data_IF_135642394380
#
_entry.id   IF_135642394380
#
_cell.length_a   1.000
_cell.length_b   1.000
_cell.length_c   1.000
_cell.angle_alpha   90.00
_cell.angle_beta   90.00
_cell.angle_gamma   90.00
#
_symmetry.space_group_name_H-M   'P 1'
#
loop_
_entity.id
_entity.type
_entity.pdbx_description
1 polymer ?
#
# COMPACT_ATOMS: atom_id res chain seq x y z
N UNK A 1 -0.07 12.59 -5.76
CA UNK A 1 -0.57 11.51 -5.08
C UNK A 1 0.41 11.83 -3.38
N UNK A 2 -0.79 10.95 -2.24
CA UNK A 2 0.00 11.16 -0.69
C UNK A 2 1.02 9.79 -1.19
N UNK A 3 2.38 10.08 -0.60
CA UNK A 3 3.23 8.61 -0.27
C UNK A 3 2.53 8.01 0.45
N UNK A 4 2.42 6.35 0.20
CA UNK A 4 2.37 5.30 0.38
C UNK A 4 2.53 5.29 2.02
N UNK A 5 1.48 5.12 3.59
CA UNK A 5 1.55 5.19 4.46
C UNK A 5 0.86 4.54 5.36
N UNK A 6 0.85 4.26 6.43
CA UNK A 6 0.00 3.75 7.44
C UNK A 6 -0.04 4.69 9.10
N UNK A 7 -0.91 4.86 9.25
CA UNK A 7 -0.77 5.13 10.97
C UNK A 7 -1.12 3.77 11.53
N UNK A 8 -0.37 4.44 12.64
CA UNK A 8 -0.09 3.38 13.76
C UNK A 8 -0.89 3.17 15.13
N UNK A 9 -1.59 3.78 15.04
CA UNK A 9 -2.54 3.86 16.11
C UNK A 9 -3.98 4.18 15.78
N UNK A 10 -4.78 5.64 14.76
CA UNK A 10 -4.76 6.01 14.79
C UNK A 10 -6.17 5.16 13.35
N UNK A 11 -8.01 4.87 13.05
CA UNK A 11 -8.98 4.59 12.34
C UNK A 11 -8.56 6.19 12.13
N UNK A 12 -8.11 6.58 10.58
CA UNK A 12 -8.33 7.77 9.72
C UNK A 12 -10.01 7.40 8.66
N UNK A 13 -10.81 8.39 9.03
CA UNK A 13 -12.25 8.52 8.51
C UNK A 13 -11.34 9.91 7.61
N UNK A 14 -11.50 9.78 6.27
CA UNK A 14 -11.80 10.54 5.36
C UNK A 14 -13.07 10.76 4.28
N UNK A 15 -13.32 12.26 4.50
CA UNK A 15 -14.97 12.51 3.55
C UNK A 15 -14.49 13.59 2.95
N UNK A 16 -14.60 13.18 1.19
CA UNK A 16 -13.95 14.40 -0.09
C UNK A 16 -14.56 15.34 -0.16
N UNK A 17 -14.51 16.73 0.18
CA UNK A 17 -14.82 17.66 0.29
C UNK A 17 -15.49 17.92 -1.62
N UNK A 18 -14.04 18.36 -2.28
CA UNK A 18 -14.35 18.46 -3.85
C UNK A 18 -12.63 17.67 -4.69
N UNK A 19 -12.90 17.38 -5.87
CA UNK A 19 -12.03 17.25 -6.74
C UNK A 19 -12.54 15.56 -6.90
N UNK A 20 -11.73 14.86 -7.49
CA UNK A 20 -11.58 13.80 -7.97
C UNK A 20 -10.67 12.65 -7.83
N UNK A 21 -10.41 11.26 -7.38
CA UNK A 21 -9.43 10.56 -7.61
C UNK A 21 -9.64 8.98 -7.17
N UNK A 22 -8.69 8.37 -6.52
CA UNK A 22 -8.58 6.57 -6.34
C UNK A 22 -7.84 7.00 -4.66
N UNK A 23 -8.26 5.90 -4.28
CA UNK A 23 -7.56 5.23 -2.40
C UNK A 23 -7.11 3.66 -2.56
N UNK A 24 -6.15 3.41 -2.58
CA UNK A 24 -5.57 1.24 -2.70
C UNK A 24 -5.41 1.24 -1.05
N UNK A 25 -5.86 0.38 -0.24
CA UNK A 25 -5.79 0.56 1.01
C UNK A 25 -5.59 -1.38 0.87
N UNK A 26 -4.16 -1.78 1.90
CA UNK A 26 -3.95 -3.06 1.80
C UNK A 26 -4.33 -3.72 3.18
N UNK A 27 -5.40 -4.76 2.95
CA UNK A 27 -6.14 -5.53 4.21
C UNK A 27 -5.59 -6.69 4.25
N UNK A 28 -5.07 -7.31 5.38
CA UNK A 28 -5.27 -8.85 5.68
C UNK A 28 -5.68 -9.17 6.14
N UNK A 29 -7.33 -8.78 6.93
CA UNK A 29 -8.39 -9.52 7.21
C UNK A 29 -8.90 -9.96 5.98
N UNK A 30 -9.40 -9.27 4.87
CA UNK A 30 -10.54 -9.67 3.97
C UNK A 30 -9.90 -11.27 3.16
N UNK A 31 -8.62 -11.35 3.39
CA UNK A 31 -8.10 -12.94 2.92
C UNK A 31 -8.38 -14.21 3.96
N UNK A 32 -8.81 -13.70 5.27
CA UNK A 32 -9.16 -15.09 6.27
C UNK A 32 -10.90 -14.83 6.04
N UNK A 33 -11.50 -13.95 5.34
CA UNK A 33 -12.86 -13.76 5.69
C UNK A 33 -13.30 -15.04 4.21
N UNK A 34 -12.62 -14.00 3.02
CA UNK A 34 -13.40 -15.20 2.10
C UNK A 34 -12.68 -16.90 1.61
N UNK A 35 -11.30 -17.12 2.85
CA UNK A 35 -11.07 -18.71 3.32
C UNK A 35 -12.32 -19.02 4.26
N UNK A 36 -12.85 -18.76 4.96
CA UNK A 36 -13.98 -19.05 6.11
C UNK A 36 -15.48 -19.09 5.02
N UNK A 37 -15.54 -18.36 4.28
CA UNK A 37 -17.33 -18.61 3.59
C UNK A 37 -16.53 -20.24 2.40
N UNK A 38 -15.57 -19.66 2.04
CA UNK A 38 -15.11 -21.36 1.23
C UNK A 38 -14.80 -22.39 1.96
N UNK A 39 -14.40 -22.12 3.17
CA UNK A 39 -14.87 -23.51 3.88
C UNK A 39 -16.14 -24.00 4.19
N UNK A 40 -17.21 -23.02 4.84
CA UNK A 40 -18.75 -23.05 5.11
C UNK A 40 -19.38 -23.75 3.69
N UNK A 41 -18.78 -23.33 2.66
CA UNK A 41 -19.28 -24.10 1.52
C UNK A 41 -18.83 -25.28 1.11
N UNK A 42 -17.72 -25.80 1.47
CA UNK A 42 -17.15 -27.15 1.24
C UNK A 42 -17.72 -28.26 2.59
N UNK A 43 -18.14 -27.94 3.57
CA UNK A 43 -18.76 -28.58 4.51
C UNK A 43 -20.10 -29.88 4.26
N UNK A 44 -20.28 -29.46 2.87
CA UNK A 44 -21.46 -30.30 2.32
C UNK A 44 -20.74 -31.36 1.83
N UNK A 45 -19.10 -32.15 1.44
CA UNK A 45 -18.64 -33.80 1.69
C UNK A 45 -17.48 -33.51 2.24
N UNK A 46 -18.07 -34.36 2.90
CA UNK A 46 -16.95 -35.43 3.90
C UNK A 46 -15.97 -34.97 4.35
N UNK A 47 -15.51 -35.84 5.65
CA UNK A 47 -14.71 -35.49 6.47
C UNK A 47 -13.24 -36.73 6.81
N UNK A 48 -12.09 -36.24 6.54
CA UNK A 48 -11.11 -36.85 6.94
C UNK A 48 -10.42 -36.91 5.61
N UNK A 49 -9.30 -36.15 5.57
CA UNK A 49 -7.86 -36.68 5.92
C UNK A 49 -7.17 -35.17 5.72
N UNK A 50 -5.61 -35.78 6.63
CA UNK A 50 -4.62 -34.60 6.32
C UNK A 50 -4.39 -33.62 7.47
N UNK A 51 -4.25 -34.29 9.15
CA UNK A 51 -3.29 -33.09 9.77
C UNK A 51 -1.78 -33.35 9.44
N UNK A 52 -2.05 -32.75 8.01
CA UNK A 52 -0.28 -32.99 7.04
C UNK A 52 0.04 -31.48 6.59
N UNK A 53 -0.58 -30.43 6.99
CA UNK A 53 0.03 -28.76 6.71
C UNK A 53 -0.46 -27.94 7.81
N UNK A 54 0.25 -28.44 9.19
CA UNK A 54 0.42 -27.24 9.83
C UNK A 54 1.93 -26.69 9.52
N UNK A 55 2.18 -26.18 8.44
CA UNK A 55 3.23 -25.11 8.14
C UNK A 55 2.47 -24.84 6.69
N UNK A 56 3.04 -22.87 6.80
CA UNK A 56 2.83 -21.71 5.85
C UNK A 56 1.92 -20.94 6.28
N UNK A 57 1.86 -20.26 7.69
CA UNK A 57 0.98 -18.75 7.84
C UNK A 57 0.95 -18.10 6.45
N UNK A 58 -0.20 -17.28 6.15
CA UNK A 58 -0.03 -16.72 5.42
C UNK A 58 -1.62 -15.51 5.32
N UNK A 59 -2.02 -14.67 6.49
CA UNK A 59 -3.08 -14.33 5.84
C UNK A 59 -2.72 -13.32 4.79
N UNK A 60 -3.15 -13.55 3.57
CA UNK A 60 -2.51 -12.89 2.36
C UNK A 60 -3.08 -11.38 1.98
N UNK A 61 -2.33 -10.35 2.13
CA UNK A 61 -2.70 -9.00 2.29
C UNK A 61 -3.52 -8.96 0.51
N UNK A 62 -4.68 -8.32 1.11
CA UNK A 62 -5.56 -7.88 -0.34
C UNK A 62 -5.72 -6.59 -0.75
N UNK A 63 -5.87 -6.02 -1.47
CA UNK A 63 -5.63 -4.90 -2.29
C UNK A 63 -7.58 -4.39 -1.98
N UNK A 64 -7.21 -3.37 -1.51
CA UNK A 64 -9.32 -3.19 -1.36
C UNK A 64 -9.05 -1.21 -2.11
N UNK A 65 -9.55 -1.52 -3.02
CA UNK A 65 -9.30 -0.15 -4.52
C UNK A 65 -10.97 0.59 -3.89
N UNK A 66 -10.67 1.96 -4.29
CA UNK A 66 -12.02 2.47 -4.66
C UNK A 66 -11.45 3.87 -4.94
N UNK A 67 -12.74 3.97 -6.07
CA UNK A 67 -13.08 5.66 -6.66
C UNK A 67 -13.39 6.57 -5.34
N UNK A 68 -12.96 7.99 -5.23
CA UNK A 68 -13.12 8.64 -4.65
C UNK A 68 -13.29 10.01 -5.56
N UNK A 69 -14.56 10.76 -4.84
CA UNK A 69 -15.22 11.94 -5.48
C UNK A 69 -15.97 12.45 -4.06
N UNK A 70 -16.23 13.78 -4.56
CA UNK A 70 -17.53 15.04 -3.19
C UNK A 70 -18.29 13.64 -2.58
N UNK A 71 -18.48 13.88 -1.65
CA UNK A 71 -19.22 13.18 -0.61
C UNK A 71 -19.05 11.57 -0.37
N UNK A 72 -17.80 10.63 -0.73
CA UNK A 72 -16.99 9.34 -0.47
C UNK A 72 -16.37 9.81 0.83
N UNK A 73 -16.99 8.73 1.61
CA UNK A 73 -16.10 8.29 2.52
C UNK A 73 -15.40 7.18 2.58
N UNK A 74 -13.76 7.16 2.94
CA UNK A 74 -13.15 6.34 3.38
C UNK A 74 -12.53 6.27 4.47
N UNK A 75 -12.51 5.11 5.04
CA UNK A 75 -12.07 4.13 6.36
C UNK A 75 -10.85 3.36 6.37
N UNK A 76 -9.40 3.82 7.19
CA UNK A 76 -7.97 3.32 6.69
C UNK A 76 -8.17 3.36 8.25
N UNK A 77 -8.21 1.37 8.55
CA UNK A 77 -7.86 1.33 10.24
C UNK A 77 -6.28 1.15 10.01
N UNK A 78 -5.92 1.19 11.69
CA UNK A 78 -4.28 1.21 12.07
C UNK A 78 -3.62 0.47 11.20
N UNK A 79 -2.25 0.39 11.15
CA UNK A 79 -1.77 -0.61 10.23
C UNK A 79 -1.61 -1.11 9.08
N UNK A 80 -2.58 -0.55 8.68
CA UNK A 80 -3.26 -0.73 6.85
C UNK A 80 -2.68 -0.08 6.05
N UNK A 81 -1.43 -0.12 5.27
CA UNK A 81 -1.17 0.53 4.27
C UNK A 81 -2.25 1.26 3.55
N UNK A 82 -2.25 2.73 2.72
CA UNK A 82 -3.04 2.97 2.67
C UNK A 82 -2.02 4.38 1.48
N UNK A 83 -2.69 4.11 0.23
CA UNK A 83 -2.59 5.41 -1.16
C UNK A 83 -3.52 5.98 -1.70
N UNK A 84 -3.43 7.26 -1.75
CA UNK A 84 -4.28 8.26 -1.98
C UNK A 84 -4.07 9.04 -3.25
N UNK A 85 -4.42 8.99 -4.46
CA UNK A 85 -4.17 9.39 -5.70
C UNK A 85 -5.25 10.28 -6.08
N UNK A 86 -5.02 11.92 -6.11
CA UNK A 86 -5.76 12.74 -6.61
C UNK A 86 -6.11 12.80 -8.33
N UNK A 87 -6.95 13.14 -8.97
CA UNK A 87 -7.48 13.40 -10.33
C UNK A 87 -6.22 14.77 -10.71
N UNK A 88 -6.74 14.70 -12.00
CA UNK A 88 -5.86 15.58 -12.60
C UNK A 88 -6.46 17.71 -11.80
N UNK A 89 -7.84 17.77 -11.41
CA UNK A 89 -8.41 18.78 -10.98
C UNK A 89 -7.79 18.74 -9.34
N UNK A 90 -7.15 18.02 -8.36
CA UNK A 90 -6.97 17.82 -7.27
C UNK A 90 -7.67 17.27 -6.81
N UNK A 91 -7.86 17.07 -5.33
CA UNK A 91 -8.45 16.00 -4.45
C UNK A 91 -7.95 16.97 -3.07
N UNK A 92 -9.83 17.14 -2.53
CA UNK A 92 -10.18 17.87 -1.04
C UNK A 92 -10.50 17.10 0.12
N UNK A 93 -9.75 16.52 0.90
CA UNK A 93 -10.87 16.03 1.90
C UNK A 93 -10.53 16.59 3.04
N UNK A 94 -11.52 16.74 4.08
CA UNK A 94 -11.24 16.03 5.48
C UNK A 94 -10.97 14.79 6.12
N UNK A 95 -9.85 14.81 7.03
CA UNK A 95 -9.94 13.45 7.96
C UNK A 95 -10.14 13.88 9.19
N UNK A 96 -10.45 12.73 9.60
CA UNK A 96 -10.82 12.61 11.42
C UNK A 96 -9.99 11.27 11.44
N UNK A 97 -8.77 11.62 12.70
CA UNK A 97 -8.41 10.67 13.14
C UNK A 97 -8.64 9.79 14.73
N UNK A 98 -9.05 9.28 14.62
CA UNK A 98 -9.95 8.53 15.85
C UNK A 98 -9.11 7.23 16.92
N UNK A 99 -8.92 7.95 18.05
CA UNK A 99 -7.80 7.25 18.79
C UNK A 99 -6.67 7.70 18.71
N UNK A 100 -6.03 9.29 17.93
CA UNK A 100 -5.13 9.50 17.44
C UNK A 100 -4.05 9.63 18.81
N UNK A 101 -4.18 9.67 20.12
CA UNK A 101 -3.27 9.67 20.67
C UNK A 101 -1.73 9.32 20.92
N UNK A 102 -0.69 9.78 20.88
CA UNK A 102 0.61 9.18 20.20
C UNK A 102 0.19 8.30 19.17
N UNK A 103 -0.64 8.96 17.68
CA UNK A 103 -0.70 8.14 16.96
C UNK A 103 0.36 9.23 16.28
N UNK A 104 1.58 7.78 14.71
CA UNK A 104 1.86 8.19 14.25
C UNK A 104 1.91 7.53 12.41
N UNK A 105 1.81 8.99 11.58
CA UNK A 105 2.21 8.39 10.23
C UNK A 105 3.17 8.11 10.23
N UNK A 106 3.25 7.05 9.47
CA UNK A 106 4.81 6.15 8.99
C UNK A 106 4.27 6.15 7.33
N UNK A 107 5.43 6.84 6.51
CA UNK A 107 5.75 6.27 5.26
C UNK A 107 6.59 5.34 4.81
N UNK A 108 6.29 4.70 4.05
CA UNK A 108 6.90 3.27 3.45
C UNK A 108 7.50 3.59 2.11
N UNK A 109 7.07 4.70 1.51
CA UNK A 109 7.60 5.50 0.10
C UNK A 109 8.04 6.74 0.26
N UNK A 110 9.39 7.74 -0.62
CA UNK A 110 9.28 8.74 -0.27
C UNK A 110 10.64 9.15 0.60
N UNK A 111 11.35 10.44 0.52
CA UNK A 111 12.39 10.85 1.58
C UNK A 111 12.54 10.06 2.84
N UNK A 112 11.03 10.53 3.65
CA UNK A 112 10.98 10.16 4.95
C UNK A 112 10.84 8.80 5.32
N UNK A 113 10.56 7.44 4.23
CA UNK A 113 10.20 6.73 4.29
C UNK A 113 10.89 5.75 5.46
N UNK A 114 10.64 5.07 6.52
CA UNK A 114 10.62 3.89 7.64
C UNK A 114 12.29 3.44 7.16
N UNK A 115 11.62 2.67 5.75
CA UNK A 115 13.31 1.89 5.88
C UNK A 115 14.26 2.44 5.50
N UNK A 116 14.31 3.35 5.23
CA UNK A 116 15.73 4.42 5.17
C UNK A 116 16.51 3.91 6.48
N UNK A 117 15.49 4.21 7.98
CA UNK A 117 16.31 4.13 9.36
C UNK A 117 16.63 2.56 9.37
N UNK A 118 16.29 1.63 8.21
CA UNK A 118 17.07 0.09 8.69
C UNK A 118 18.08 0.33 8.60
N UNK A 119 19.42 -0.76 9.59
CA UNK A 119 20.23 -1.25 9.54
C UNK A 119 20.23 -1.90 8.02
N UNK A 120 21.89 -1.77 7.91
CA UNK A 120 22.00 -2.42 6.57
C UNK A 120 21.61 -4.02 6.40
N UNK A 121 22.18 -4.90 7.28
CA UNK A 121 21.86 -5.82 7.48
C UNK A 121 20.45 -6.32 7.75
N UNK A 122 19.78 -5.86 8.00
CA UNK A 122 17.82 -5.69 8.26
C UNK A 122 17.42 -5.97 7.28
N UNK A 123 17.76 -4.71 5.99
CA UNK A 123 17.49 -4.87 4.75
C UNK A 123 17.91 -5.82 3.84
N UNK A 124 19.72 -6.37 3.75
CA UNK A 124 20.28 -7.32 3.13
C UNK A 124 19.34 -8.50 3.70
N UNK A 125 18.91 -8.90 4.85
CA UNK A 125 18.03 -10.03 5.57
C UNK A 125 16.38 -10.16 4.71
N UNK A 126 15.81 -8.51 4.70
CA UNK A 126 14.86 -8.60 4.00
C UNK A 126 14.12 -8.43 2.78
N UNK A 127 15.18 -8.24 2.29
CA UNK A 127 15.02 -8.26 1.01
C UNK A 127 15.76 -8.86 0.03
N UNK A 128 17.36 -9.93 0.24
CA UNK A 128 17.68 -11.03 -0.16
C UNK A 128 18.62 -10.31 -1.36
N UNK A 129 19.06 -9.07 -1.34
CA UNK A 129 20.18 -8.00 -1.84
C UNK A 129 20.98 -7.21 -0.44
N UNK A 130 21.91 -6.99 -1.90
CA UNK A 130 23.03 -6.35 -0.76
C UNK A 130 22.22 -4.83 -0.33
N UNK A 131 22.92 -3.94 1.42
CA UNK A 131 21.92 -3.24 1.57
C UNK A 131 22.37 -1.82 0.67
N UNK A 132 23.00 -1.60 -0.31
CA UNK A 132 23.55 -0.57 -1.13
C UNK A 132 22.27 -0.65 -2.42
N UNK A 133 21.81 -1.91 -2.89
CA UNK A 133 20.81 -1.88 -3.88
C UNK A 133 19.69 -1.62 -3.70
N UNK A 134 18.86 -1.51 -2.16
CA UNK A 134 17.98 -1.22 -1.19
C UNK A 134 18.18 0.35 -1.27
N UNK A 135 18.86 0.63 -1.16
CA UNK A 135 19.41 2.22 -0.46
C UNK A 135 19.49 2.55 -2.21
N UNK A 136 19.63 2.41 -3.06
CA UNK A 136 19.99 3.08 -4.10
C UNK A 136 18.27 3.09 -4.84
N UNK A 137 17.49 1.97 -4.19
CA UNK A 137 16.08 2.11 -4.69
C UNK A 137 15.46 3.00 -3.74
N UNK A 138 15.38 2.67 -2.25
CA UNK A 138 14.47 3.86 -1.35
C UNK A 138 15.01 5.30 -1.30
N UNK A 139 16.50 5.87 -1.80
CA UNK A 139 16.53 6.85 -2.17
C UNK A 139 16.08 7.33 -3.21
N UNK A 140 15.77 6.86 -4.38
CA UNK A 140 15.63 7.05 -5.67
C UNK A 140 14.40 8.45 -5.79
N UNK A 141 13.69 8.18 -4.52
CA UNK A 141 12.84 9.02 -4.74
C UNK A 141 12.96 10.56 -3.90
N UNK A 142 13.20 11.88 -4.20
CA UNK A 142 13.24 12.53 -3.62
C UNK A 142 12.73 13.89 -3.01
N UNK A 143 11.45 13.54 -2.88
CA UNK A 143 9.90 14.06 -2.13
C UNK A 143 9.75 13.15 -1.13
N UNK A 144 8.91 14.06 0.16
CA UNK A 144 8.50 13.16 0.59
C UNK A 144 6.72 13.71 0.67
N UNK A 145 6.03 12.48 1.74
CA UNK A 145 4.61 12.98 1.68
C UNK A 145 3.57 13.09 0.72
N UNK A 146 3.80 14.07 -0.27
CA UNK A 146 3.46 14.00 -1.51
C UNK A 146 4.24 14.00 -2.33
N UNK A 147 4.22 13.11 -3.64
CA UNK A 147 4.77 12.78 -4.74
C UNK A 147 3.88 13.01 -5.74
N UNK A 148 5.12 13.09 -7.34
CA UNK A 148 3.94 13.27 -8.79
C UNK A 148 3.19 11.96 -8.69
N UNK A 149 1.99 11.46 -8.87
CA UNK A 149 1.32 11.11 -9.45
C UNK A 149 1.59 10.46 -10.43
N UNK A 150 0.90 8.49 -10.61
CA UNK A 150 1.36 7.63 -11.68
C UNK A 150 0.93 8.54 -12.89
N UNK A 151 -0.21 9.32 -13.58
CA UNK A 151 -0.18 9.74 -14.49
C UNK A 151 1.12 11.08 -14.81
N UNK A 152 1.39 11.72 -14.46
CA UNK A 152 2.49 13.26 -13.85
C UNK A 152 3.75 12.26 -15.10
N UNK A 153 3.88 11.42 -13.58
CA UNK A 153 5.20 10.29 -13.87
C UNK A 153 5.70 9.90 -15.69
N UNK A 154 4.07 9.46 -16.45
CA UNK A 154 4.21 9.27 -17.98
C UNK A 154 4.33 10.08 -18.30
N UNK A 155 3.90 11.25 -18.09
CA UNK A 155 3.94 12.70 -18.87
C UNK A 155 5.60 12.83 -18.87
N UNK A 156 6.47 12.79 -17.76
CA UNK A 156 7.81 13.23 -17.43
C UNK A 156 8.56 12.25 -18.21
N UNK A 157 8.26 11.00 -18.31
CA UNK A 157 9.15 9.47 -18.88
C UNK A 157 9.04 9.63 -20.49
N UNK A 158 8.22 10.40 -20.69
CA UNK A 158 7.64 10.66 -22.44
C UNK A 158 8.39 11.54 -22.93
N UNK A 159 8.75 12.62 -22.11
CA UNK A 159 9.23 13.61 -22.57
C UNK A 159 11.09 13.20 -22.65
N UNK A 160 11.79 12.24 -21.62
CA UNK A 160 12.37 12.52 -21.15
C UNK A 160 13.51 11.03 -21.98
N UNK A 161 13.01 10.16 -22.10
CA UNK A 161 13.58 8.93 -22.48
C UNK A 161 13.29 8.52 -23.60
N UNK A 162 14.17 8.12 -24.80
CA UNK A 162 14.46 7.29 -25.68
C UNK A 162 15.25 6.03 -25.61
N UNK A 163 14.84 5.34 -24.42
CA UNK A 163 15.56 4.25 -24.27
C UNK A 163 15.62 3.74 -22.73
N UNK A 164 14.70 3.64 -21.87
CA UNK A 164 14.43 2.38 -21.32
C UNK A 164 13.41 2.09 -20.89
N UNK A 165 12.18 1.39 -21.30
CA UNK A 165 10.69 0.93 -20.92
C UNK A 165 10.73 -0.30 -19.83
N UNK A 166 10.47 0.70 -18.29
CA UNK A 166 10.29 0.27 -17.08
C UNK A 166 9.08 0.54 -16.86
N UNK A 167 8.57 -0.17 -16.50
CA UNK A 167 6.19 -0.09 -16.30
C UNK A 167 6.18 0.74 -15.14
N UNK A 168 5.53 1.43 -15.36
CA UNK A 168 5.41 2.26 -14.12
C UNK A 168 4.66 1.48 -13.16
N UNK A 169 4.94 1.36 -11.76
CA UNK A 169 3.91 1.09 -10.87
C UNK A 169 2.59 1.58 -10.57
N UNK A 170 1.59 0.87 -11.35
CA UNK A 170 0.21 1.45 -11.02
C UNK A 170 -0.57 1.31 -9.96
N UNK A 171 -0.06 0.26 -9.10
CA UNK A 171 -0.47 -0.31 -7.48
C UNK A 171 0.35 -0.23 -6.72
N UNK A 172 0.25 0.18 -5.43
CA UNK A 172 1.62 -0.52 -3.85
C UNK A 172 2.01 -2.13 -4.29
N UNK A 173 0.97 -2.95 -4.70
CA UNK A 173 1.01 -4.48 -4.64
C UNK A 173 1.90 -4.77 -6.03
N UNK A 174 2.23 -4.00 -6.41
CA UNK A 174 2.95 -3.89 -8.07
C UNK A 174 4.43 -4.19 -7.39
N UNK A 175 4.80 -5.39 -6.17
CA UNK A 175 5.99 -5.42 -6.49
C UNK A 175 6.19 -7.07 -7.55
N UNK A 176 7.28 -6.64 -8.68
CA UNK A 176 7.52 -8.14 -9.37
C UNK A 176 7.73 -9.19 -8.63
N UNK A 177 6.30 -10.43 -8.56
CA UNK A 177 7.04 -11.75 -8.04
C UNK A 177 8.18 -11.74 -8.84
N UNK A 178 9.56 -11.87 -8.01
CA UNK A 178 10.41 -12.45 -8.74
C UNK A 178 11.72 -11.85 -8.56
N UNK A 179 12.17 -12.10 -7.15
CA UNK A 179 13.97 -12.38 -7.27
C UNK A 179 14.03 -13.54 -6.64
#
# INVERSE_FOLDING_TARGET
MMAPFFNTRAVKIAFVLEGDGYAEIICPHLAKEQRRMKEEQWQSKQKREEERWKTEGKGRYQKVSSRLSTGTVSVVPPGHPAVVVAGREGLQAICFEVQAENNQKMFVAGKNNILNEMEAEAKELAFGVPARVVDEILQAQRDEVFLAGPEERRHERTRDDGGRSGRPLESILEFPAGF
#
